data_IF_610582337140
#
_entry.id   IF_610582337140
#
_cell.length_a   1.000
_cell.length_b   1.000
_cell.length_c   1.000
_cell.angle_alpha   90.00
_cell.angle_beta   90.00
_cell.angle_gamma   90.00
#
_symmetry.space_group_name_H-M   'P 1'
#
loop_
_entity.id
_entity.type
_entity.pdbx_description
1 polymer ?
#
# COMPACT_ATOMS: atom_id res chain seq x y z
N UNK A 1 35.10 -45.16 5.30
CA UNK A 1 35.13 -43.76 6.08
C UNK A 1 33.78 -43.52 5.39
N UNK A 2 32.24 -42.67 6.22
CA UNK A 2 31.42 -41.85 5.52
C UNK A 2 32.16 -40.65 5.68
N UNK A 3 31.74 -40.15 4.72
CA UNK A 3 31.27 -38.80 3.76
C UNK A 3 31.32 -38.03 4.85
N UNK A 4 31.67 -36.88 5.34
CA UNK A 4 31.07 -35.66 6.42
C UNK A 4 29.90 -34.94 5.56
N UNK A 5 28.48 -35.18 6.21
CA UNK A 5 27.63 -34.55 6.04
C UNK A 5 27.70 -32.94 6.44
N UNK A 6 27.80 -32.43 5.37
CA UNK A 6 27.75 -30.86 5.44
C UNK A 6 26.67 -30.33 6.26
N UNK A 7 27.10 -29.35 7.20
CA UNK A 7 25.70 -29.05 8.53
C UNK A 7 24.94 -27.62 7.69
N UNK A 8 23.92 -27.90 8.50
CA UNK A 8 22.25 -27.48 7.48
C UNK A 8 22.86 -25.77 7.99
N UNK A 9 22.45 -25.02 7.06
CA UNK A 9 22.67 -23.69 6.85
C UNK A 9 22.27 -22.57 8.56
N UNK A 10 23.22 -22.65 9.23
CA UNK A 10 23.02 -21.55 10.77
C UNK A 10 21.52 -21.07 10.31
N UNK A 11 20.23 -20.75 10.87
CA UNK A 11 19.43 -19.72 11.23
C UNK A 11 20.37 -18.17 11.42
N UNK A 12 19.79 -17.74 10.71
CA UNK A 12 20.05 -16.10 11.08
C UNK A 12 20.37 -15.85 12.74
N UNK A 13 21.44 -15.58 13.37
CA UNK A 13 21.25 -15.10 14.47
C UNK A 13 20.90 -14.01 15.06
N UNK A 14 19.29 -14.32 15.23
CA UNK A 14 18.20 -13.58 16.14
C UNK A 14 19.06 -12.30 16.83
N UNK A 15 18.91 -11.08 16.10
CA UNK A 15 19.70 -9.49 16.53
C UNK A 15 19.17 -9.32 18.07
N UNK A 16 20.17 -9.21 18.83
CA UNK A 16 20.41 -9.10 19.83
C UNK A 16 18.66 -7.40 20.00
N UNK A 17 17.74 -7.94 20.98
CA UNK A 17 16.49 -7.32 20.96
C UNK A 17 17.12 -5.54 21.24
N UNK A 18 18.13 -5.48 22.02
CA UNK A 18 18.39 -3.76 22.79
C UNK A 18 19.07 -3.29 21.20
N UNK A 19 19.57 -3.45 20.62
CA UNK A 19 20.05 -3.16 19.21
C UNK A 19 18.83 -2.34 18.15
N UNK A 20 17.58 -3.17 18.42
CA UNK A 20 16.51 -3.30 17.44
C UNK A 20 15.68 -1.60 18.23
N UNK A 21 15.84 -1.75 19.53
CA UNK A 21 14.82 -0.98 20.76
C UNK A 21 16.21 0.65 20.65
N UNK A 22 16.93 0.22 20.08
CA UNK A 22 18.12 1.45 20.27
C UNK A 22 17.65 2.24 19.00
N UNK A 23 17.51 1.50 17.93
CA UNK A 23 17.08 1.66 16.60
C UNK A 23 15.88 2.57 16.25
N UNK A 24 15.18 2.09 17.31
CA UNK A 24 13.87 2.70 17.42
C UNK A 24 13.34 3.52 18.11
N UNK A 25 14.27 3.74 19.26
CA UNK A 25 14.90 5.31 19.82
C UNK A 25 15.74 6.21 19.32
N UNK A 26 16.23 5.68 18.15
CA UNK A 26 17.32 6.93 17.74
C UNK A 26 15.80 7.19 16.18
N UNK A 27 14.87 6.29 15.75
CA UNK A 27 13.94 6.84 15.04
C UNK A 27 12.87 7.72 15.50
N UNK A 28 12.63 7.06 16.49
CA UNK A 28 11.61 8.14 17.51
C UNK A 28 12.23 9.59 17.37
N UNK A 29 13.07 9.56 18.27
CA UNK A 29 13.93 11.12 18.56
C UNK A 29 14.04 12.29 17.29
N UNK A 30 14.70 11.07 15.91
CA UNK A 30 14.23 11.72 14.79
C UNK A 30 13.01 12.61 14.69
N UNK A 31 11.94 11.16 14.05
CA UNK A 31 10.65 11.72 13.59
C UNK A 31 9.72 12.55 14.50
N UNK A 32 10.03 12.30 15.95
CA UNK A 32 8.82 13.23 16.86
C UNK A 32 9.53 14.80 16.16
N UNK A 33 10.77 15.11 16.40
CA UNK A 33 10.78 16.85 16.30
C UNK A 33 10.54 17.01 14.69
N UNK A 34 10.82 16.15 13.84
CA UNK A 34 10.89 16.22 12.44
C UNK A 34 9.03 16.25 12.24
N UNK A 35 8.34 15.78 13.02
CA UNK A 35 6.89 16.17 13.08
C UNK A 35 6.43 17.14 13.41
N UNK A 36 6.50 17.84 14.40
CA UNK A 36 6.55 19.01 15.06
C UNK A 36 6.74 19.99 13.95
N UNK A 37 7.95 19.79 13.75
CA UNK A 37 8.80 21.51 12.85
C UNK A 37 8.07 21.17 12.10
N UNK A 38 7.59 20.09 10.86
CA UNK A 38 7.72 20.23 9.61
C UNK A 38 5.80 20.88 9.55
N UNK A 39 5.12 20.00 10.50
CA UNK A 39 3.89 20.41 10.99
C UNK A 39 3.48 21.84 11.54
N UNK A 40 4.24 22.29 12.17
CA UNK A 40 4.31 23.39 12.65
C UNK A 40 4.44 24.50 11.27
N UNK A 41 5.75 24.66 11.04
CA UNK A 41 5.82 25.30 9.56
C UNK A 41 4.71 24.93 8.43
N UNK A 42 4.06 23.90 8.76
CA UNK A 42 2.95 24.51 7.13
C UNK A 42 1.62 24.80 8.08
N UNK A 43 1.40 24.83 8.98
CA UNK A 43 0.42 25.42 9.68
C UNK A 43 0.56 27.17 10.10
N UNK A 44 1.64 27.30 10.24
CA UNK A 44 2.31 29.00 9.90
C UNK A 44 2.31 29.42 8.59
N UNK A 45 2.57 28.82 7.85
CA UNK A 45 2.41 29.05 6.10
C UNK A 45 0.88 28.91 5.71
N UNK A 46 -0.14 27.75 6.36
CA UNK A 46 -1.49 28.48 6.43
C UNK A 46 -1.79 29.42 6.51
N UNK A 47 -1.45 29.70 7.60
CA UNK A 47 -1.79 30.76 8.38
C UNK A 47 -1.45 32.20 7.85
N UNK A 48 -0.69 32.29 6.81
CA UNK A 48 -0.35 33.43 6.16
C UNK A 48 -1.39 33.66 5.07
N UNK A 49 -1.27 32.87 4.60
CA UNK A 49 -3.16 32.99 3.42
C UNK A 49 -4.14 33.57 3.38
N UNK A 50 -4.19 34.01 3.15
CA UNK A 50 -5.76 35.27 2.18
C UNK A 50 -7.20 34.17 2.37
N UNK A 51 -6.91 32.79 2.00
CA UNK A 51 -8.03 32.63 1.26
C UNK A 51 -7.57 30.97 1.21
N UNK A 52 -8.18 30.05 2.42
CA UNK A 52 -8.20 28.48 2.46
C UNK A 52 -9.41 27.92 2.14
N UNK A 53 -9.74 27.20 1.32
CA UNK A 53 -11.19 26.60 1.08
C UNK A 53 -11.10 25.23 1.64
N UNK A 54 -12.48 25.14 1.84
CA UNK A 54 -12.97 23.53 2.42
C UNK A 54 -13.54 22.96 1.41
N UNK A 55 -13.58 21.14 2.00
CA UNK A 55 -14.13 20.61 0.94
C UNK A 55 -15.13 19.68 2.01
N UNK A 56 -16.47 19.94 2.24
CA UNK A 56 -17.17 19.46 2.74
C UNK A 56 -18.71 18.73 1.97
N UNK A 57 -18.89 17.67 2.60
CA UNK A 57 -20.33 16.87 1.65
C UNK A 57 -21.23 17.35 2.81
N UNK A 58 -22.81 17.87 2.40
CA UNK A 58 -23.63 18.31 3.02
C UNK A 58 -23.89 17.39 4.05
N UNK A 59 -23.95 15.89 3.67
CA UNK A 59 -24.16 15.20 5.20
C UNK A 59 -23.20 15.16 6.04
N UNK A 60 -22.42 15.54 6.18
CA UNK A 60 -21.12 15.22 7.38
C UNK A 60 -21.63 16.61 8.65
N UNK A 61 -22.42 17.55 8.34
CA UNK A 61 -23.45 18.11 8.84
C UNK A 61 -24.43 17.51 9.93
N UNK A 62 -24.60 16.12 9.85
CA UNK A 62 -24.95 15.17 10.33
C UNK A 62 -24.62 14.42 11.12
N UNK A 63 -23.68 14.38 11.21
CA UNK A 63 -21.93 13.51 11.98
C UNK A 63 -22.32 14.34 13.71
N UNK A 64 -22.76 13.33 14.69
CA UNK A 64 -22.58 14.05 15.62
C UNK A 64 -21.25 14.24 16.82
N UNK A 65 -21.19 15.51 17.07
CA UNK A 65 -19.93 15.20 17.58
C UNK A 65 -20.12 14.14 19.24
N UNK A 66 -18.81 13.27 18.97
CA UNK A 66 -18.80 12.42 20.33
C UNK A 66 -17.54 13.01 20.95
N UNK A 67 -17.36 13.24 22.20
CA UNK A 67 -16.27 13.80 22.92
C UNK A 67 -15.31 12.58 23.28
N UNK A 68 -15.93 11.47 23.88
CA UNK A 68 -15.24 10.62 24.42
C UNK A 68 -14.09 9.54 23.40
N UNK A 69 -14.33 9.89 21.42
CA UNK A 69 -14.35 9.24 20.85
C UNK A 69 -12.73 10.18 20.51
N UNK A 70 -12.28 10.85 21.11
CA UNK A 70 -11.11 11.77 21.41
C UNK A 70 -10.00 10.41 21.77
N UNK A 71 -10.71 9.24 22.94
CA UNK A 71 -9.27 8.48 23.75
C UNK A 71 -8.79 7.66 22.68
N UNK A 72 -9.77 7.19 21.57
CA UNK A 72 -9.22 5.99 20.46
C UNK A 72 -8.72 7.26 19.46
N UNK A 73 -8.81 8.23 19.21
CA UNK A 73 -8.14 8.99 18.30
C UNK A 73 -6.61 9.28 18.61
N UNK A 74 -6.56 9.77 20.26
CA UNK A 74 -4.95 9.65 20.69
C UNK A 74 -4.62 8.27 20.94
N UNK A 75 -5.27 7.33 21.19
CA UNK A 75 -4.42 5.66 20.78
C UNK A 75 -3.44 5.91 20.14
N UNK A 76 -3.90 6.64 18.74
CA UNK A 76 -3.31 6.23 17.64
C UNK A 76 -1.87 6.38 17.88
N UNK A 77 -1.25 7.32 18.66
CA UNK A 77 0.22 7.82 19.25
C UNK A 77 0.86 7.01 19.87
N UNK A 78 -0.30 6.48 20.92
CA UNK A 78 0.67 5.50 21.52
C UNK A 78 1.03 4.19 20.96
N UNK A 79 0.19 3.92 20.03
CA UNK A 79 0.85 2.40 18.80
C UNK A 79 1.55 3.31 18.05
N UNK A 80 1.56 4.10 17.88
CA UNK A 80 3.17 5.04 16.64
C UNK A 80 3.88 4.52 17.62
N UNK A 81 4.38 4.82 18.84
CA UNK A 81 5.75 4.73 19.85
C UNK A 81 6.07 2.63 20.03
N UNK A 82 4.44 2.31 19.83
CA UNK A 82 5.12 0.92 20.28
C UNK A 82 5.60 0.13 19.18
N UNK A 83 4.47 0.83 17.89
CA UNK A 83 4.71 -0.65 16.43
C UNK A 83 6.40 -0.38 16.40
N UNK A 84 7.24 0.77 16.43
CA UNK A 84 8.58 0.86 16.12
C UNK A 84 9.42 -0.11 17.31
N UNK A 85 8.91 0.07 18.44
CA UNK A 85 9.46 -0.95 19.39
C UNK A 85 9.34 -2.51 19.25
N UNK A 86 8.26 -2.36 18.78
CA UNK A 86 7.62 -3.87 18.40
C UNK A 86 8.22 -4.30 17.57
N UNK A 87 9.14 -4.52 17.69
CA UNK A 87 9.69 -5.13 16.04
C UNK A 87 10.91 -6.04 16.37
N UNK A 88 10.88 -7.20 15.12
CA UNK A 88 11.84 -8.55 15.44
C UNK A 88 13.57 -8.14 14.66
N UNK A 89 13.43 -7.03 13.85
CA UNK A 89 15.13 -6.48 13.27
C UNK A 89 14.84 -5.22 13.15
N UNK A 90 16.12 -4.83 12.95
CA UNK A 90 16.49 -3.56 12.91
C UNK A 90 15.92 -2.89 11.31
N UNK A 91 15.83 -3.83 10.23
CA UNK A 91 15.73 -3.54 8.86
C UNK A 91 13.66 -3.31 9.09
N UNK A 92 13.02 -4.17 10.08
CA UNK A 92 11.75 -4.14 10.16
C UNK A 92 11.28 -2.97 10.88
N UNK A 93 12.05 -1.94 12.05
CA UNK A 93 12.31 -0.93 12.21
C UNK A 93 12.26 0.16 11.62
N UNK A 94 13.75 -0.10 10.09
CA UNK A 94 13.83 1.61 9.31
C UNK A 94 13.06 0.91 8.35
N UNK A 95 12.36 -0.01 7.93
CA UNK A 95 11.01 0.17 6.84
C UNK A 95 9.97 0.60 7.39
N UNK A 96 9.35 0.34 8.47
CA UNK A 96 8.12 0.87 9.37
C UNK A 96 8.41 2.69 9.65
N UNK A 97 9.61 3.16 9.99
CA UNK A 97 10.28 4.64 9.76
C UNK A 97 10.12 4.85 8.83
N UNK A 98 10.46 4.11 7.64
CA UNK A 98 10.14 5.23 6.36
C UNK A 98 8.67 4.37 5.88
N UNK A 99 7.67 4.39 6.03
CA UNK A 99 6.65 4.53 6.09
C UNK A 99 5.75 5.56 6.75
N UNK A 100 6.31 5.71 7.83
CA UNK A 100 5.96 7.01 8.43
C UNK A 100 6.34 8.37 8.18
N UNK A 101 7.63 8.64 7.44
CA UNK A 101 8.26 9.20 6.98
C UNK A 101 8.00 9.63 5.88
N UNK A 102 7.73 8.74 4.85
CA UNK A 102 6.80 8.89 3.98
C UNK A 102 5.26 9.58 4.04
N UNK A 103 4.22 8.83 4.66
CA UNK A 103 3.19 9.23 4.95
C UNK A 103 3.32 10.99 5.13
N UNK A 104 4.74 11.58 6.42
CA UNK A 104 4.80 12.61 6.71
C UNK A 104 4.83 13.44 5.79
N UNK A 105 6.13 13.35 5.14
CA UNK A 105 6.13 14.42 3.74
C UNK A 105 5.05 14.49 2.93
N UNK A 106 4.49 13.81 2.38
CA UNK A 106 3.50 13.42 1.19
C UNK A 106 2.27 14.79 1.85
N UNK A 107 2.14 13.91 3.06
CA UNK A 107 0.50 14.47 3.81
C UNK A 107 1.09 16.21 4.08
N UNK A 108 2.64 16.39 4.25
CA UNK A 108 3.01 18.09 4.50
C UNK A 108 3.03 19.04 3.24
N UNK A 109 3.63 18.27 2.07
CA UNK A 109 3.42 18.16 1.06
C UNK A 109 2.39 18.97 0.19
N UNK A 110 1.34 17.94 0.34
CA UNK A 110 -0.07 18.18 0.36
C UNK A 110 -0.68 19.48 0.61
N UNK A 111 -0.61 19.45 2.17
CA UNK A 111 -0.77 20.24 2.75
C UNK A 111 -0.18 21.96 2.37
N UNK A 112 0.92 21.76 2.19
CA UNK A 112 1.37 23.42 1.66
C UNK A 112 0.83 23.74 0.22
N UNK A 113 0.83 23.01 -0.30
CA UNK A 113 0.16 22.95 -1.76
C UNK A 113 -1.07 23.45 -1.84
N UNK A 114 -1.91 22.92 -0.98
CA UNK A 114 -3.66 22.91 -1.25
C UNK A 114 -3.70 22.79 0.60
N UNK A 115 -3.61 23.79 1.14
CA UNK A 115 -4.16 24.29 2.56
C UNK A 115 -5.69 24.43 2.58
N UNK A 116 -6.47 23.32 3.54
CA UNK A 116 -7.86 23.18 3.57
C UNK A 116 -7.95 23.65 4.69
N UNK A 117 -9.24 24.42 4.99
CA UNK A 117 -9.64 25.23 6.24
C UNK A 117 -10.60 24.16 6.86
N UNK A 118 -10.29 23.78 8.29
CA UNK A 118 -11.84 23.55 9.13
C UNK A 118 -12.83 24.34 9.37
N UNK A 119 -14.09 23.69 9.29
CA UNK A 119 -15.11 24.66 8.79
C UNK A 119 -16.26 24.46 10.30
N UNK A 120 -15.61 23.21 11.10
CA UNK A 120 -16.25 23.02 12.31
C UNK A 120 -15.67 23.90 13.74
N UNK A 121 -16.79 24.77 13.63
CA UNK A 121 -15.98 24.62 15.68
C UNK A 121 -16.14 23.86 16.85
N UNK A 122 -15.29 23.80 17.45
CA UNK A 122 -15.51 22.96 18.27
C UNK A 122 -16.31 22.98 19.79
N UNK A 123 -17.44 22.45 20.20
CA UNK A 123 -17.94 22.71 21.13
C UNK A 123 -17.19 22.62 22.45
N UNK A 124 -17.33 23.38 23.75
CA UNK A 124 -16.88 23.09 25.13
C UNK A 124 -16.87 21.98 25.75
N UNK A 125 -15.78 21.62 25.61
CA UNK A 125 -15.70 20.24 26.53
C UNK A 125 -15.20 19.86 28.07
N UNK A 126 -15.74 19.06 28.48
CA UNK A 126 -14.98 19.09 30.15
C UNK A 126 -14.34 17.76 30.55
N UNK A 127 -13.64 17.52 31.79
CA UNK A 127 -12.97 16.43 31.96
C UNK A 127 -12.16 16.01 31.28
N UNK A 128 -11.98 14.71 31.17
CA UNK A 128 -10.61 13.78 30.36
C UNK A 128 -10.76 14.05 28.86
N UNK A 129 -11.83 14.04 27.99
CA UNK A 129 -12.02 14.57 26.60
C UNK A 129 -11.43 15.98 26.56
N UNK A 130 -12.05 16.86 27.02
CA UNK A 130 -11.72 18.45 27.54
C UNK A 130 -10.20 18.20 27.58
N UNK A 131 -9.39 18.07 28.40
CA UNK A 131 -8.26 17.65 28.47
C UNK A 131 -7.61 17.17 27.23
N UNK A 132 -7.61 16.30 27.01
CA UNK A 132 -7.06 16.12 25.76
C UNK A 132 -7.52 16.74 24.36
N UNK A 133 -8.41 17.29 24.29
CA UNK A 133 -8.69 18.41 23.13
C UNK A 133 -7.69 19.69 23.34
N UNK A 134 -7.66 20.01 24.65
CA UNK A 134 -6.96 21.00 25.06
C UNK A 134 -5.03 21.07 24.69
N UNK A 135 -4.96 19.66 25.18
CA UNK A 135 -3.56 19.42 24.72
C UNK A 135 -3.82 19.34 23.36
N UNK A 136 -4.17 19.00 22.33
CA UNK A 136 -4.11 18.75 20.84
C UNK A 136 -4.41 19.71 20.54
N UNK A 137 -5.32 21.14 21.02
CA UNK A 137 -5.57 21.90 20.42
C UNK A 137 -4.26 23.30 20.74
N UNK A 138 -3.82 22.99 21.84
CA UNK A 138 -2.26 23.88 21.71
C UNK A 138 -1.15 23.52 20.47
N UNK A 139 -1.47 22.83 20.04
CA UNK A 139 -0.40 22.23 18.67
C UNK A 139 -1.04 22.59 17.57
N UNK A 140 -2.55 21.95 17.56
CA UNK A 140 -3.56 21.72 16.05
C UNK A 140 -3.93 23.02 16.05
N UNK A 141 -3.50 24.13 15.08
CA UNK A 141 -4.65 24.91 14.43
C UNK A 141 -6.02 24.24 13.67
N UNK A 142 -6.51 25.38 13.52
CA UNK A 142 -8.08 24.89 12.52
C UNK A 142 -8.01 24.86 10.81
N UNK A 143 -6.65 24.46 10.58
CA UNK A 143 -6.29 23.76 9.17
C UNK A 143 -6.56 22.27 9.23
N UNK A 144 -7.51 22.17 8.10
CA UNK A 144 -8.00 20.43 7.66
C UNK A 144 -6.36 19.86 6.59
N UNK A 145 -6.73 18.91 6.45
CA UNK A 145 -5.27 18.12 5.81
C UNK A 145 -5.86 17.06 4.74
N UNK A 146 -5.81 17.06 3.96
CA UNK A 146 -6.28 15.99 2.98
C UNK A 146 -4.59 15.77 1.88
N UNK A 147 -4.53 14.93 2.27
CA UNK A 147 -4.76 13.55 3.16
C UNK A 147 -4.32 13.34 4.19
N UNK A 148 -5.53 12.99 5.22
CA UNK A 148 -5.27 12.75 6.77
C UNK A 148 -3.80 11.91 7.27
N UNK A 149 -3.16 12.83 7.67
CA UNK A 149 -1.90 11.85 8.02
C UNK A 149 -2.24 10.97 9.43
N UNK A 150 -3.33 11.13 10.20
CA UNK A 150 -3.99 10.25 10.70
C UNK A 150 -4.32 9.14 10.38
N UNK A 151 -4.97 8.66 8.82
CA UNK A 151 -5.17 7.92 8.76
C UNK A 151 -4.67 6.99 8.17
N UNK A 152 -3.37 7.94 7.48
CA UNK A 152 -2.36 7.27 6.88
C UNK A 152 -1.68 6.50 7.47
N UNK A 153 -1.25 7.02 8.62
CA UNK A 153 -1.27 5.93 10.10
C UNK A 153 -1.52 5.03 10.46
N UNK A 154 -2.81 5.54 10.42
CA UNK A 154 -3.83 4.29 11.04
C UNK A 154 -3.93 2.88 10.38
N UNK A 155 -3.85 3.01 8.66
CA UNK A 155 -3.41 2.26 8.04
C UNK A 155 -1.98 1.50 7.66
N UNK A 156 -1.03 2.20 8.33
CA UNK A 156 0.09 1.57 8.19
C UNK A 156 0.17 0.74 9.78
N UNK A 157 -0.15 1.15 10.71
CA UNK A 157 -0.15 0.72 12.30
C UNK A 157 -1.25 -0.85 12.31
N UNK A 158 -2.34 -0.65 11.65
CA UNK A 158 -3.04 -1.83 10.82
C UNK A 158 -2.04 -2.82 10.43
N UNK A 159 -1.70 -2.28 9.74
CA UNK A 159 -1.10 -3.59 9.10
C UNK A 159 -0.18 -4.03 9.82
N UNK A 160 0.89 -3.50 10.70
CA UNK A 160 2.07 -3.64 11.42
C UNK A 160 1.58 -4.60 12.13
N UNK A 161 0.52 -4.97 12.97
CA UNK A 161 -0.70 -5.22 14.20
C UNK A 161 -1.36 -6.58 13.53
N UNK A 162 -1.62 -6.21 12.79
CA UNK A 162 -2.36 -7.70 12.33
C UNK A 162 -1.92 -8.57 11.73
N UNK A 163 -0.25 -8.43 11.06
CA UNK A 163 0.72 -9.53 10.60
C UNK A 163 1.25 -10.56 12.45
N UNK A 164 0.81 -9.89 13.60
CA UNK A 164 0.97 -10.09 14.84
C UNK A 164 0.10 -10.59 15.77
N UNK A 165 -1.03 -10.33 15.35
CA UNK A 165 -1.97 -10.60 16.11
C UNK A 165 -2.99 -11.84 15.21
N UNK A 166 -3.78 -12.57 15.78
CA UNK A 166 -4.69 -13.62 15.62
C UNK A 166 -5.68 -14.13 16.40
N UNK A 167 -6.81 -14.86 15.91
CA UNK A 167 -8.04 -15.29 16.98
C UNK A 167 -8.62 -13.95 16.90
N UNK A 168 -9.32 -14.23 17.88
CA UNK A 168 -10.52 -12.76 18.82
C UNK A 168 -9.84 -11.73 18.96
N UNK A 169 -8.27 -11.81 19.54
CA UNK A 169 -7.88 -10.47 19.82
C UNK A 169 -7.16 -9.81 17.94
N UNK A 170 -7.33 -10.15 17.04
CA UNK A 170 -7.71 -9.54 15.89
C UNK A 170 -8.72 -9.07 15.44
N UNK A 171 -10.19 -9.33 15.90
CA UNK A 171 -11.54 -8.86 15.91
C UNK A 171 -11.24 -7.66 16.40
N UNK A 172 -10.71 -7.87 17.75
CA UNK A 172 -10.76 -6.27 18.71
C UNK A 172 -9.45 -5.79 17.82
N UNK A 173 -8.91 -5.72 17.19
CA UNK A 173 -7.89 -4.82 16.75
C UNK A 173 -8.44 -4.55 15.26
N UNK A 174 -9.30 -5.01 15.23
CA UNK A 174 -9.72 -4.49 13.72
C UNK A 174 -11.48 -3.21 14.26
N UNK A 175 -11.83 -3.74 15.72
CA UNK A 175 -12.78 -3.08 15.84
C UNK A 175 -12.37 -1.89 16.56
N UNK A 176 -10.98 -1.45 17.41
CA UNK A 176 -10.57 -0.80 17.84
C UNK A 176 -10.29 0.43 16.52
N UNK A 177 -9.25 -0.50 15.24
CA UNK A 177 -9.35 0.55 14.16
C UNK A 177 -9.68 1.34 13.66
N UNK A 178 -11.10 0.63 13.98
CA UNK A 178 -12.46 1.09 13.03
C UNK A 178 -12.84 2.21 14.03
N UNK A 179 -12.80 1.88 15.06
CA UNK A 179 -13.02 3.53 16.45
C UNK A 179 -11.84 4.56 16.34
N UNK A 180 -10.78 4.12 16.13
CA UNK A 180 -9.93 5.52 15.35
C UNK A 180 -10.20 5.83 13.85
N UNK A 181 -10.70 5.26 13.60
CA UNK A 181 -10.94 5.94 11.76
C UNK A 181 -12.02 6.62 11.66
N UNK A 182 -13.10 5.98 12.68
CA UNK A 182 -14.48 6.64 12.81
C UNK A 182 -14.20 8.14 13.89
N UNK A 183 -13.56 8.28 15.09
CA UNK A 183 -12.88 9.15 15.66
C UNK A 183 -12.86 10.10 14.44
N UNK A 184 -12.18 9.98 13.54
CA UNK A 184 -11.28 11.65 13.14
C UNK A 184 -12.71 12.37 12.13
N UNK A 185 -13.80 11.79 12.17
CA UNK A 185 -15.14 12.62 11.91
C UNK A 185 -15.92 12.54 13.26
N UNK A 186 -16.02 11.93 13.87
CA UNK A 186 -16.64 12.49 15.66
C UNK A 186 -16.26 13.64 16.24
N UNK A 187 -14.91 13.62 16.10
CA UNK A 187 -14.61 14.63 16.44
C UNK A 187 -13.86 15.95 16.02
N UNK A 188 -14.52 16.10 14.98
CA UNK A 188 -14.69 16.90 13.85
C UNK A 188 -13.44 17.16 13.72
N UNK A 189 -12.13 16.42 13.65
CA UNK A 189 -10.81 16.72 13.37
C UNK A 189 -10.41 16.83 12.21
N UNK A 190 -11.22 15.72 11.16
CA UNK A 190 -11.50 15.86 9.49
C UNK A 190 -12.75 15.60 8.84
N UNK A 191 -12.48 15.87 7.49
CA UNK A 191 -13.64 15.59 6.49
C UNK A 191 -13.51 14.63 6.10
N UNK A 192 -14.18 13.73 5.62
CA UNK A 192 -14.82 12.81 5.00
C UNK A 192 -13.68 12.28 3.91
N UNK A 193 -13.46 13.46 3.01
CA UNK A 193 -12.45 13.02 1.94
C UNK A 193 -11.01 12.81 2.35
N UNK A 194 -10.74 12.84 3.47
CA UNK A 194 -8.92 13.45 4.23
C UNK A 194 -9.20 11.31 4.55
N UNK A 195 -9.98 10.58 4.76
CA UNK A 195 -9.97 9.71 4.62
C UNK A 195 -9.80 8.67 4.00
N UNK A 196 -10.31 8.61 2.27
CA UNK A 196 -10.04 7.44 1.42
C UNK A 196 -8.42 8.52 0.97
N UNK A 197 -8.23 9.55 0.59
CA UNK A 197 -7.09 9.92 0.48
C UNK A 197 -5.99 9.90 1.43
N UNK A 198 -6.41 9.73 3.05
CA UNK A 198 -5.67 9.10 4.10
C UNK A 198 -4.90 7.60 3.70
N UNK A 199 -6.06 6.85 3.50
CA UNK A 199 -5.83 5.72 3.63
C UNK A 199 -5.05 5.07 2.16
N UNK A 200 -5.04 5.81 0.73
CA UNK A 200 -4.76 5.85 -0.10
C UNK A 200 -2.90 5.85 0.05
N UNK A 201 -2.46 7.07 0.45
CA UNK A 201 -1.28 7.25 1.27
C UNK A 201 -0.69 6.30 2.20
N UNK A 202 -1.43 5.96 3.08
CA UNK A 202 -1.11 5.19 4.23
C UNK A 202 -0.78 3.54 3.56
N UNK A 203 -1.43 3.36 2.74
CA UNK A 203 -1.40 2.13 1.71
C UNK A 203 0.04 2.25 0.70
N UNK A 204 0.31 3.45 0.28
CA UNK A 204 1.32 3.79 -0.51
C UNK A 204 2.29 3.71 -0.18
N UNK A 205 2.71 4.24 1.14
CA UNK A 205 3.84 3.87 2.12
C UNK A 205 4.02 2.20 2.18
N UNK A 206 2.89 1.57 2.55
CA UNK A 206 2.83 0.72 2.85
C UNK A 206 3.64 -0.38 1.23
N UNK A 207 2.88 -0.22 -0.03
CA UNK A 207 3.95 -0.73 -1.10
C UNK A 207 5.06 -0.09 -1.16
N UNK A 208 5.35 1.37 -0.99
CA UNK A 208 6.95 2.09 -0.73
C UNK A 208 7.98 0.89 0.12
N UNK A 209 7.61 0.59 1.46
CA UNK A 209 8.39 -0.18 2.13
C UNK A 209 7.71 -1.43 2.58
N UNK A 210 7.75 -2.47 1.86
CA UNK A 210 6.70 -3.68 1.84
C UNK A 210 7.37 -4.67 3.24
N UNK A 211 6.57 -5.53 3.90
CA UNK A 211 6.98 -5.96 4.83
C UNK A 211 7.94 -7.09 4.48
N UNK A 212 7.84 -7.87 3.52
CA UNK A 212 8.79 -8.75 2.96
C UNK A 212 9.11 -8.31 1.64
N UNK A 213 10.06 -8.94 1.10
CA UNK A 213 10.54 -9.08 -0.09
C UNK A 213 11.10 -7.81 -0.29
N UNK A 214 11.92 -7.39 -1.51
CA UNK A 214 12.77 -6.09 -2.13
C UNK A 214 12.14 -4.75 -2.18
N UNK A 215 12.42 -3.91 -2.04
CA UNK A 215 12.04 -2.42 -1.96
C UNK A 215 11.55 -2.25 -3.65
N UNK A 216 10.54 -1.59 -4.01
CA UNK A 216 9.98 -1.30 -5.52
C UNK A 216 10.89 -0.61 -6.50
N UNK A 217 11.61 0.60 -5.78
CA UNK A 217 12.69 1.01 -6.35
C UNK A 217 14.10 0.41 -5.95
N UNK A 218 14.10 -0.63 -5.42
CA UNK A 218 15.65 -1.10 -5.43
C UNK A 218 16.34 -1.33 -6.69
N UNK A 219 17.44 -1.07 -7.46
CA UNK A 219 18.24 -1.41 -8.18
C UNK A 219 17.17 -1.17 -9.72
N UNK A 220 16.61 0.27 -9.57
CA UNK A 220 16.14 0.52 -10.48
C UNK A 220 17.00 1.32 -11.17
N UNK A 221 16.77 1.16 -12.63
CA UNK A 221 17.93 1.67 -13.46
C UNK A 221 16.68 1.99 -14.83
N UNK A 222 17.08 2.70 -15.38
CA UNK A 222 16.40 3.70 -16.73
C UNK A 222 16.25 2.72 -17.35
N UNK A 223 15.51 2.44 -18.43
CA UNK A 223 15.17 1.56 -19.24
C UNK A 223 15.53 1.91 -20.81
N UNK A 224 16.22 1.24 -21.64
CA UNK A 224 17.01 1.96 -22.61
C UNK A 224 16.10 1.57 -23.59
N UNK A 225 15.35 0.30 -23.80
CA UNK A 225 14.43 -0.47 -24.34
C UNK A 225 13.13 1.11 -25.07
N UNK A 226 13.75 1.29 -26.20
CA UNK A 226 12.44 2.05 -26.81
C UNK A 226 10.73 1.44 -26.79
N UNK A 227 10.64 0.49 -26.67
CA UNK A 227 8.97 0.05 -26.56
C UNK A 227 9.13 -0.20 -24.80
N UNK A 228 10.02 -0.68 -23.85
CA UNK A 228 9.11 0.07 -22.68
C UNK A 228 8.98 1.07 -21.50
N UNK A 229 10.16 1.97 -22.80
CA UNK A 229 9.83 3.43 -22.44
C UNK A 229 8.48 3.82 -23.42
N UNK A 230 7.77 3.67 -24.36
CA UNK A 230 6.81 3.89 -25.24
C UNK A 230 5.58 3.47 -23.50
N UNK A 231 5.59 2.44 -23.41
CA UNK A 231 4.57 1.72 -22.47
C UNK A 231 4.54 2.75 -21.23
N UNK A 232 5.74 3.38 -20.80
CA UNK A 232 5.80 3.95 -19.50
C UNK A 232 5.17 5.27 -19.87
N UNK A 233 5.69 5.72 -20.76
CA UNK A 233 4.54 7.31 -21.26
C UNK A 233 3.04 6.69 -21.44
N UNK A 234 3.17 5.92 -22.43
CA UNK A 234 1.21 5.85 -22.16
C UNK A 234 0.76 5.75 -21.01
N UNK A 235 0.97 4.72 -19.77
CA UNK A 235 0.61 5.33 -18.66
C UNK A 235 1.07 6.09 -17.70
N UNK A 236 1.98 7.10 -18.13
CA UNK A 236 2.04 8.24 -17.40
C UNK A 236 1.21 9.14 -17.83
N UNK A 237 1.06 9.01 -19.43
CA UNK A 237 0.12 9.98 -19.85
C UNK A 237 -1.42 9.68 -19.45
N UNK A 238 -1.81 8.37 -19.11
CA UNK A 238 -2.83 7.67 -18.13
C UNK A 238 -3.21 8.64 -17.18
N UNK A 239 -1.92 8.31 -15.95
CA UNK A 239 -2.08 8.71 -14.62
C UNK A 239 -2.35 10.43 -14.59
N UNK A 240 -1.38 11.00 -15.49
CA UNK A 240 -1.29 12.71 -15.68
C UNK A 240 -3.22 12.71 -16.29
N UNK A 241 -3.80 12.38 -17.20
CA UNK A 241 -4.95 12.36 -17.57
C UNK A 241 -5.75 12.43 -15.96
N UNK A 242 -6.21 11.16 -15.78
CA UNK A 242 -6.91 10.97 -14.32
C UNK A 242 -6.46 11.83 -13.06
N UNK A 243 -5.50 12.35 -12.94
CA UNK A 243 -5.05 13.30 -12.18
C UNK A 243 -5.48 14.41 -12.25
N UNK A 244 -5.00 15.06 -13.74
CA UNK A 244 -5.85 16.76 -14.05
C UNK A 244 -7.79 16.34 -13.76
N UNK A 245 -8.13 15.21 -14.13
CA UNK A 245 -9.60 15.14 -13.88
C UNK A 245 -9.72 14.94 -12.58
N UNK A 246 -9.09 14.72 -11.97
CA UNK A 246 -9.74 14.69 -10.28
C UNK A 246 -9.17 16.31 -9.49
N UNK A 247 -8.10 16.73 -10.16
CA UNK A 247 -7.85 18.53 -9.47
C UNK A 247 -8.77 19.21 -10.47
N UNK A 248 -9.33 19.23 -11.56
CA UNK A 248 -10.43 19.79 -12.41
C UNK A 248 -11.60 19.68 -11.33
N UNK A 249 -11.73 18.49 -11.14
CA UNK A 249 -13.44 17.42 -11.20
C UNK A 249 -13.89 18.31 -9.82
N UNK A 250 -12.74 18.32 -9.11
CA UNK A 250 -12.57 18.46 -7.65
C UNK A 250 -13.97 20.04 -7.25
N UNK A 251 -13.35 20.78 -8.44
CA UNK A 251 -13.80 22.57 -8.50
C UNK A 251 -15.97 22.00 -8.93
N UNK A 252 -15.83 21.28 -9.10
CA UNK A 252 -17.41 20.75 -9.45
C UNK A 252 -18.00 19.83 -8.36
N UNK A 253 -16.91 18.44 -8.25
CA UNK A 253 -17.84 17.53 -7.07
C UNK A 253 -16.63 16.69 -6.50
N UNK A 254 -16.84 16.84 -5.43
CA UNK A 254 -15.89 16.29 -4.05
C UNK A 254 -15.15 14.27 -4.46
N UNK A 255 -16.64 13.87 -5.57
CA UNK A 255 -16.48 12.63 -6.10
C UNK A 255 -14.41 12.97 -6.80
N UNK A 256 -14.75 13.52 -7.86
CA UNK A 256 -13.63 13.22 -8.56
C UNK A 256 -12.08 12.98 -8.10
N UNK A 257 -12.30 13.17 -6.82
CA UNK A 257 -11.08 12.86 -5.94
C UNK A 257 -11.34 11.26 -6.00
N UNK A 258 -11.60 10.85 -6.75
CA UNK A 258 -11.93 9.10 -6.93
C UNK A 258 -11.11 8.75 -7.59
N UNK A 259 -10.63 9.64 -8.49
CA UNK A 259 -9.37 9.25 -10.28
C UNK A 259 -8.06 9.38 -9.26
N UNK A 260 -7.69 10.07 -8.21
CA UNK A 260 -6.52 9.69 -7.73
C UNK A 260 -5.49 8.53 -8.07
N UNK A 261 -6.99 7.60 -7.33
CA UNK A 261 -6.69 5.74 -6.94
C UNK A 261 -6.30 5.14 -8.29
N UNK A 262 -7.28 5.58 -9.35
CA UNK A 262 -6.25 4.99 -10.84
C UNK A 262 -4.93 5.78 -11.26
N UNK A 263 -5.30 7.11 -11.17
CA UNK A 263 -4.00 7.97 -11.40
C UNK A 263 -2.90 7.40 -10.77
N UNK A 264 -2.97 6.75 -9.19
CA UNK A 264 -1.35 6.47 -8.16
C UNK A 264 -1.30 5.13 -9.22
N UNK A 265 -2.36 4.50 -9.37
CA UNK A 265 -2.00 2.91 -10.15
C UNK A 265 -1.09 2.97 -11.24
N UNK A 266 -2.09 3.86 -12.14
CA UNK A 266 -1.17 3.91 -13.77
C UNK A 266 0.00 4.55 -13.26
N UNK A 267 0.32 5.47 -12.74
CA UNK A 267 1.99 6.29 -12.34
C UNK A 267 2.62 5.29 -11.68
N UNK A 268 2.64 4.16 -10.59
CA UNK A 268 2.96 2.93 -10.40
C UNK A 268 3.09 1.89 -11.24
N UNK A 269 2.61 2.11 -12.34
CA UNK A 269 3.16 0.69 -12.83
C UNK A 269 3.37 1.68 -14.46
N UNK A 270 3.46 3.19 -14.58
CA UNK A 270 4.30 3.58 -15.63
C UNK A 270 5.67 3.08 -14.94
N UNK A 271 6.08 3.50 -13.69
CA UNK A 271 7.27 2.98 -13.18
C UNK A 271 7.80 1.81 -13.23
N UNK A 272 6.99 0.72 -13.27
CA UNK A 272 7.62 -0.59 -13.88
C UNK A 272 7.88 -0.46 -14.72
N UNK A 273 7.45 0.13 -16.03
CA UNK A 273 7.86 0.30 -17.29
C UNK A 273 9.29 0.83 -17.32
N UNK A 274 9.29 1.56 -16.75
CA UNK A 274 10.32 3.12 -16.60
C UNK A 274 11.38 2.01 -16.33
N UNK A 275 11.77 1.30 -15.63
CA UNK A 275 13.10 0.80 -15.10
C UNK A 275 12.52 0.25 -13.55
N UNK A 276 11.86 0.19 -13.09
CA UNK A 276 11.06 -0.69 -11.91
C UNK A 276 11.42 -2.29 -11.87
N UNK A 277 10.68 -2.49 -13.05
CA UNK A 277 10.50 -4.12 -13.32
C UNK A 277 9.05 -4.79 -12.96
N UNK A 278 9.06 -5.79 -12.80
CA UNK A 278 7.70 -6.61 -11.75
C UNK A 278 7.69 -6.70 -10.72
N UNK A 279 8.51 -5.97 -9.79
CA UNK A 279 8.75 -5.83 -8.53
C UNK A 279 7.66 -5.20 -7.90
N UNK A 280 6.85 -4.44 -8.81
CA UNK A 280 6.49 -3.36 -8.33
C UNK A 280 4.73 -3.64 -7.66
N UNK A 281 4.76 -5.03 -8.67
CA UNK A 281 3.74 -5.76 -8.34
C UNK A 281 3.39 -6.48 -6.71
N UNK A 282 4.53 -6.75 -6.58
CA UNK A 282 4.32 -7.36 -5.05
C UNK A 282 4.30 -8.86 -5.29
N UNK A 283 4.38 -9.13 -6.15
CA UNK A 283 3.87 -10.83 -6.36
C UNK A 283 4.47 -11.85 -5.88
N UNK A 284 4.67 -12.48 -4.95
CA UNK A 284 5.38 -13.87 -4.19
C UNK A 284 5.32 -15.05 -5.18
N UNK A 285 5.90 -15.69 -5.47
CA UNK A 285 6.41 -17.36 -5.82
C UNK A 285 5.48 -17.80 -6.03
N UNK A 286 4.43 -18.03 -4.64
CA UNK A 286 3.05 -18.76 -4.81
C UNK A 286 1.84 -18.03 -5.47
N UNK A 287 2.34 -16.95 -6.16
CA UNK A 287 1.27 -16.26 -7.11
C UNK A 287 0.25 -15.05 -6.25
N UNK A 288 0.57 -14.85 -4.89
CA UNK A 288 0.13 -13.58 -3.86
C UNK A 288 0.57 -12.74 -4.25
N UNK A 289 -0.05 -11.50 -3.84
CA UNK A 289 0.33 -10.16 -3.57
C UNK A 289 -0.11 -9.63 -2.61
N UNK A 290 0.69 -8.86 -2.11
CA UNK A 290 0.88 -8.16 -0.87
C UNK A 290 -0.23 -7.00 -1.02
N UNK A 291 -0.85 -7.05 0.64
CA UNK A 291 -2.03 -5.95 0.48
C UNK A 291 -2.27 -4.69 -0.08
N UNK A 292 -1.16 -4.13 -0.04
CA UNK A 292 -0.68 -2.58 -0.28
C UNK A 292 -0.92 -2.84 -1.74
N UNK A 293 -0.36 -3.72 -2.79
CA UNK A 293 -0.46 -3.80 -4.11
C UNK A 293 -1.59 -4.09 -4.70
N UNK A 294 -2.40 -4.80 -3.90
CA UNK A 294 -3.56 -5.68 -4.47
C UNK A 294 -4.51 -4.27 -4.44
N UNK A 295 -4.31 -3.46 -2.83
CA UNK A 295 -5.58 -2.35 -3.08
C UNK A 295 -5.00 -0.97 -4.17
N UNK A 296 -3.92 -0.74 -3.86
CA UNK A 296 -3.69 0.49 -5.06
C UNK A 296 -3.60 -0.11 -6.54
N UNK A 297 -2.60 -1.01 -7.06
CA UNK A 297 -3.73 -1.54 -8.39
C UNK A 297 -4.44 -1.75 -8.55
N UNK A 298 -5.55 -2.16 -7.29
CA UNK A 298 -7.14 -2.95 -7.66
C UNK A 298 -7.34 -2.24 -9.46
N UNK A 299 -7.58 -0.72 -9.69
CA UNK A 299 -8.09 -0.52 -10.96
C UNK A 299 -7.18 -0.79 -12.22
N UNK A 300 -6.11 -0.57 -11.63
CA UNK A 300 -5.29 -1.71 -13.20
C UNK A 300 -5.80 -3.33 -13.17
N UNK A 301 -5.87 -3.70 -12.36
CA UNK A 301 -5.49 -4.89 -12.35
C UNK A 301 -7.24 -5.19 -12.72
N UNK A 302 -8.27 -4.91 -12.25
CA UNK A 302 -9.51 -4.69 -13.08
C UNK A 302 -9.51 -4.53 -14.71
N UNK A 303 -8.80 -3.29 -14.72
CA UNK A 303 -8.53 -3.21 -16.20
C UNK A 303 -7.85 -4.65 -17.27
N UNK A 304 -6.66 -4.96 -16.38
CA UNK A 304 -6.13 -6.34 -17.16
C UNK A 304 -7.06 -7.60 -17.40
N UNK A 305 -7.74 -8.08 -16.35
CA UNK A 305 -8.57 -8.39 -16.58
C UNK A 305 -9.57 -8.77 -17.44
N UNK A 306 -10.01 -7.89 -17.58
CA UNK A 306 -10.98 -6.69 -18.90
C UNK A 306 -10.41 -7.13 -19.63
N UNK A 307 -9.19 -6.83 -19.98
CA UNK A 307 -8.06 -7.00 -20.56
C UNK A 307 -8.09 -8.75 -21.45
N UNK A 308 -7.56 -9.31 -20.47
CA UNK A 308 -7.38 -10.76 -20.67
C UNK A 308 -8.67 -11.42 -21.12
N UNK A 309 -10.23 -11.07 -20.74
CA UNK A 309 -11.30 -11.59 -20.80
C UNK A 309 -11.63 -11.08 -22.65
N UNK A 310 -11.09 -10.05 -22.72
CA UNK A 310 -11.67 -9.27 -24.33
C UNK A 310 -10.72 -9.46 -25.13
N UNK A 311 -9.33 -9.96 -25.05
CA UNK A 311 -8.75 -10.75 -26.18
C UNK A 311 -8.83 -12.01 -26.58
N UNK A 312 -9.43 -13.05 -25.10
CA UNK A 312 -8.76 -14.54 -25.10
C UNK A 312 -10.43 -14.62 -25.12
N UNK A 313 -11.34 -14.14 -25.03
CA UNK A 313 -12.93 -14.54 -25.49
C UNK A 313 -13.22 -15.17 -26.32
N UNK A 314 -12.68 -15.39 -27.58
CA UNK A 314 -12.92 -16.62 -28.65
C UNK A 314 -11.17 -17.37 -28.96
N UNK A 315 -10.70 -17.91 -27.86
CA UNK A 315 -9.54 -18.16 -28.07
C UNK A 315 -10.27 -19.34 -27.07
N UNK A 316 -9.12 -20.68 -27.18
CA UNK A 316 -9.46 -22.11 -26.30
C UNK A 316 -8.82 -21.47 -24.65
N UNK A 317 -9.24 -21.60 -23.95
CA UNK A 317 -8.44 -21.05 -22.58
C UNK A 317 -7.14 -21.67 -22.10
N UNK A 318 -6.87 -23.12 -22.76
CA UNK A 318 -5.84 -23.82 -22.86
C UNK A 318 -5.50 -24.55 -24.01
N UNK A 319 -4.27 -24.69 -24.45
CA UNK A 319 -3.77 -25.56 -25.87
C UNK A 319 -2.65 -26.67 -25.36
N UNK A 320 -2.77 -27.79 -25.28
CA UNK A 320 -2.03 -28.85 -25.58
C UNK A 320 -0.52 -28.77 -26.21
N UNK A 321 0.66 -28.52 -25.65
CA UNK A 321 1.89 -28.39 -26.16
C UNK A 321 2.69 -29.91 -26.75
N UNK A 322 2.86 -30.56 -25.37
CA UNK A 322 3.34 -31.91 -25.29
C UNK A 322 3.58 -32.50 -23.85
N UNK A 323 3.51 -33.82 -23.95
CA UNK A 323 3.96 -34.88 -22.66
C UNK A 323 3.00 -34.07 -21.48
N UNK A 324 2.26 -33.76 -21.20
CA UNK A 324 1.35 -32.90 -20.43
C UNK A 324 1.41 -31.52 -19.80
N UNK A 325 2.11 -30.92 -21.22
CA UNK A 325 2.63 -29.42 -20.67
C UNK A 325 1.30 -28.81 -21.59
N UNK A 326 0.91 -27.65 -20.92
CA UNK A 326 -0.47 -26.94 -21.51
C UNK A 326 0.44 -25.53 -22.05
N UNK A 327 -0.50 -24.55 -22.40
CA UNK A 327 -0.35 -23.46 -22.72
C UNK A 327 -1.85 -22.19 -22.25
N UNK A 328 -1.56 -21.81 -22.00
CA UNK A 328 -3.03 -20.54 -21.57
C UNK A 328 -3.19 -19.71 -21.59
N UNK A 329 -4.58 -19.11 -21.50
CA UNK A 329 -4.73 -17.43 -20.59
C UNK A 329 -4.31 -17.95 -19.07
N UNK A 330 -4.42 -16.28 -18.26
CA UNK A 330 -4.37 -16.75 -17.34
C UNK A 330 -5.73 -17.28 -16.37
N UNK A 331 -5.67 -18.31 -15.67
CA UNK A 331 -6.87 -19.54 -15.36
C UNK A 331 -7.64 -18.49 -14.27
N UNK A 332 -8.80 -19.04 -14.31
CA UNK A 332 -9.70 -18.93 -13.22
C UNK A 332 -9.19 -19.77 -11.85
N UNK A 333 -9.94 -20.40 -10.81
CA UNK A 333 -9.52 -21.00 -10.12
C UNK A 333 -10.11 -22.39 -10.89
N UNK A 334 -11.32 -22.70 -11.27
CA UNK A 334 -11.87 -23.84 -11.82
C UNK A 334 -10.39 -24.49 -13.12
N UNK A 335 -10.51 -23.36 -13.79
CA UNK A 335 -9.48 -23.85 -14.98
C UNK A 335 -8.12 -24.29 -14.41
N UNK A 336 -7.24 -23.81 -13.17
CA UNK A 336 -6.55 -24.04 -12.35
C UNK A 336 -6.30 -25.24 -11.87
N UNK A 337 -7.76 -26.00 -11.26
CA UNK A 337 -7.80 -27.11 -10.81
C UNK A 337 -7.90 -28.51 -11.38
N UNK A 338 -8.12 -28.09 -12.47
CA UNK A 338 -7.18 -28.90 -14.22
C UNK A 338 -6.10 -29.76 -13.84
N UNK A 339 -5.08 -28.79 -13.65
CA UNK A 339 -3.35 -29.05 -13.73
C UNK A 339 -2.98 -28.91 -11.82
N UNK A 340 -1.99 -30.26 -11.92
CA UNK A 340 -1.32 -30.36 -10.97
C UNK A 340 -0.76 -29.22 -10.71
N UNK A 341 0.09 -28.21 -11.59
CA UNK A 341 0.88 -27.11 -11.40
C UNK A 341 0.61 -26.04 -12.01
N UNK A 342 0.74 -24.86 -11.61
CA UNK A 342 0.26 -23.73 -12.95
C UNK A 342 1.88 -22.62 -12.70
N UNK A 343 2.86 -22.66 -13.51
CA UNK A 343 3.50 -22.04 -13.84
C UNK A 343 3.33 -20.63 -14.43
N UNK A 344 3.33 -19.30 -13.73
CA UNK A 344 2.65 -17.86 -13.86
C UNK A 344 3.38 -17.13 -14.47
N UNK A 345 3.54 -16.63 -15.42
CA UNK A 345 4.23 -15.85 -16.20
C UNK A 345 3.96 -14.14 -15.79
N UNK A 346 2.54 -13.94 -15.39
CA UNK A 346 2.36 -12.73 -15.59
C UNK A 346 2.31 -12.34 -14.10
N UNK A 347 3.41 -10.43 -14.16
CA UNK A 347 3.36 -9.76 -12.80
C UNK A 347 1.78 -9.58 -11.90
N UNK A 348 1.06 -9.11 -13.11
CA UNK A 348 0.31 -8.14 -12.59
C UNK A 348 -1.04 -8.87 -12.32
N UNK A 349 -1.32 -10.01 -12.58
CA UNK A 349 -2.39 -11.27 -11.95
C UNK A 349 -2.63 -11.78 -10.43
N UNK A 350 -3.66 -11.57 -9.89
CA UNK A 350 -3.09 -12.44 -8.58
C UNK A 350 -3.91 -13.60 -9.10
N UNK A 351 -3.37 -14.79 -8.66
CA UNK A 351 -3.69 -16.07 -7.86
C UNK A 351 -4.94 -16.26 -7.58
N UNK A 352 -6.18 -17.32 -8.11
CA UNK A 352 -7.25 -17.01 -7.54
C UNK A 352 -7.47 -17.46 -5.99
N UNK A 353 -8.41 -16.84 -5.15
CA UNK A 353 -8.03 -17.56 -3.92
C UNK A 353 -8.39 -19.06 -3.31
N UNK A 354 -9.07 -19.60 -4.51
CA UNK A 354 -9.51 -21.09 -4.12
C UNK A 354 -8.68 -21.78 -4.99
N UNK A 355 -8.19 -21.80 -5.89
CA UNK A 355 -7.25 -22.18 -6.44
C UNK A 355 -6.24 -23.75 -5.72
N UNK A 356 -6.58 -25.04 -6.27
CA UNK A 356 -6.03 -25.63 -5.15
C UNK A 356 -5.04 -26.16 -5.54
N UNK A 357 -4.23 -26.21 -6.31
CA UNK A 357 -3.08 -26.56 -7.71
C UNK A 357 -1.84 -26.12 -6.52
N UNK A 358 -0.34 -26.37 -7.18
CA UNK A 358 0.80 -25.73 -6.85
C UNK A 358 0.74 -24.43 -7.83
N UNK A 359 0.70 -23.64 -7.13
CA UNK A 359 1.19 -22.25 -7.81
C UNK A 359 3.11 -21.56 -7.52
N UNK A 360 3.72 -21.21 -9.00
CA UNK A 360 4.97 -21.01 -9.18
C UNK A 360 4.43 -19.69 -10.12
N UNK A 361 4.91 -18.67 -9.68
CA UNK A 361 4.64 -17.24 -10.16
C UNK A 361 6.45 -17.41 -10.78
N UNK A 362 6.76 -16.84 -11.90
CA UNK A 362 7.90 -16.01 -12.11
C UNK A 362 7.04 -14.91 -13.12
N UNK A 363 7.05 -13.58 -12.13
CA UNK A 363 6.12 -12.54 -12.99
C UNK A 363 7.05 -11.75 -14.48
N UNK A 364 6.68 -11.40 -14.54
CA UNK A 364 7.38 -10.44 -16.06
C UNK A 364 6.61 -9.49 -16.68
N UNK A 365 6.77 -8.27 -17.07
CA UNK A 365 6.07 -7.37 -17.17
C UNK A 365 5.76 -7.86 -18.95
N UNK A 366 4.25 -7.32 -18.91
CA UNK A 366 3.53 -7.90 -20.24
C UNK A 366 3.99 -6.97 -21.45
N UNK A 367 4.04 -7.51 -22.36
CA UNK A 367 4.48 -6.50 -23.85
C UNK A 367 6.12 -6.95 -23.82
N UNK A 368 6.62 -7.01 -22.81
CA UNK A 368 7.91 -6.94 -22.78
C UNK A 368 8.64 -8.14 -23.33
N UNK A 369 10.42 -8.41 -23.75
CA UNK A 369 10.67 -9.80 -23.58
C UNK A 369 10.98 -10.12 -22.17
N UNK A 370 10.61 -11.21 -21.82
CA UNK A 370 11.42 -11.74 -20.70
C UNK A 370 12.94 -11.54 -20.13
N UNK A 371 13.14 -11.29 -19.00
CA UNK A 371 14.35 -11.46 -19.10
C UNK A 371 15.11 -12.80 -18.77
N UNK A 372 16.25 -12.95 -19.10
CA UNK A 372 16.52 -14.11 -19.86
C UNK A 372 16.77 -15.46 -18.15
N UNK A 373 17.19 -14.28 -17.03
CA UNK A 373 17.45 -15.33 -15.93
C UNK A 373 16.02 -15.61 -15.33
N UNK A 374 15.27 -15.18 -15.69
CA UNK A 374 13.63 -15.26 -15.67
C UNK A 374 13.17 -16.34 -15.92
N UNK A 375 13.23 -16.20 -17.55
CA UNK A 375 13.28 -17.45 -18.65
C UNK A 375 13.59 -18.63 -17.88
N UNK A 376 14.83 -18.88 -17.58
CA UNK A 376 15.17 -20.32 -17.66
C UNK A 376 14.97 -20.87 -16.16
N UNK A 377 14.71 -19.91 -14.91
CA UNK A 377 14.47 -20.17 -14.05
C UNK A 377 12.19 -20.62 -14.13
N UNK A 378 12.24 -19.81 -14.75
CA UNK A 378 10.43 -20.44 -15.26
C UNK A 378 10.74 -21.72 -16.03
N UNK A 379 11.45 -22.00 -16.73
CA UNK A 379 11.98 -23.56 -17.84
C UNK A 379 12.42 -24.10 -16.99
N UNK A 380 12.99 -23.91 -16.47
CA UNK A 380 13.48 -25.35 -15.29
C UNK A 380 12.58 -25.82 -14.22
N UNK A 381 11.77 -25.16 -14.06
CA UNK A 381 11.07 -25.18 -12.95
C UNK A 381 9.17 -25.81 -13.42
N UNK A 382 9.58 -26.73 -14.72
CA UNK A 382 8.63 -26.97 -15.47
C UNK A 382 8.77 -28.23 -15.43
N UNK A 383 9.35 -28.91 -15.63
CA UNK A 383 10.17 -30.66 -15.79
C UNK A 383 9.85 -31.23 -14.25
N UNK A 384 10.37 -30.43 -13.19
CA UNK A 384 9.88 -31.01 -11.91
C UNK A 384 8.49 -31.12 -11.73
N UNK A 385 7.64 -29.88 -11.76
CA UNK A 385 6.34 -29.37 -11.84
C UNK A 385 5.08 -31.02 -12.63
N UNK A 386 6.09 -31.51 -13.58
CA UNK A 386 5.70 -32.83 -14.97
C UNK A 386 5.39 -34.02 -13.71
N UNK A 387 6.48 -33.94 -12.83
CA UNK A 387 6.58 -35.17 -11.99
C UNK A 387 5.45 -35.10 -11.32
N UNK A 388 4.39 -34.26 -11.29
CA UNK A 388 3.92 -34.06 -10.18
C UNK A 388 1.96 -33.96 -10.55
N UNK A 389 2.14 -33.81 -12.05
CA UNK A 389 0.76 -33.91 -12.41
C UNK A 389 1.37 -33.13 -13.91
N UNK A 390 -0.12 -32.87 -14.51
CA UNK A 390 -0.14 -31.62 -15.21
C UNK A 390 -0.07 -30.36 -15.04
N UNK A 391 0.97 -29.68 -16.48
CA UNK A 391 1.55 -28.34 -16.13
C UNK A 391 0.52 -26.97 -17.17
N UNK A 392 0.41 -26.22 -16.63
CA UNK A 392 -0.18 -25.27 -17.50
C UNK A 392 0.66 -23.92 -17.54
N UNK A 393 1.06 -23.31 -18.37
CA UNK A 393 2.02 -22.47 -18.32
C UNK A 393 1.55 -21.11 -18.76
#
# INVERSE_FOLDING_TARGET
MPSSAEPPPLSPSAEPYGRVVLRAALWLAFLAPFFYSTYGFANWLASTRDHVGSIVFSWEHHVPFVAWTIVPYWSINLFYGLSLLLNDSRQGVDRLAGRYLTAQIVAVACFILFPLTATFVRPETSGLPGFLFAVLGGFDKPFNQAPSLHIALLVIIWDHWRQRLAGPLLGLWHGWCFLIGASVLTTWQHHFIDIPTGALLGFFALWLFPAQGQLPFAGFRLTADGKAWRLALYYALGAALALTGAVVGVFFSALALLLLWPSLALAIVAFAYAGAGAKVFQKAVDGRVSLASRILLWPYRLGARVNVWAWTRKLPPVVPVSDGVFLGRFPNAAEADGFGTVIDLAAELERPGDAPGRWQSFGMLDLLSPPADTLDQAVAAIEPARRHGTVLV
#
